data_IF_316254100737
#
_entry.id   IF_316254100737
#
_cell.length_a   1.000
_cell.length_b   1.000
_cell.length_c   1.000
_cell.angle_alpha   90.00
_cell.angle_beta   90.00
_cell.angle_gamma   90.00
#
_symmetry.space_group_name_H-M   'P 1'
#
loop_
_entity.id
_entity.type
_entity.pdbx_description
1 polymer ?
#
# COMPACT_ATOMS: atom_id res chain seq x y z
N UNK A 1 -20.24 -22.57 -59.64
CA UNK A 1 -21.99 -23.52 -60.23
C UNK A 1 -22.20 -24.13 -58.68
N UNK A 2 -21.12 -24.06 -57.60
CA UNK A 2 -21.87 -24.79 -55.97
C UNK A 2 -22.66 -24.09 -55.42
N UNK A 3 -22.34 -22.60 -55.37
CA UNK A 3 -23.23 -21.94 -54.46
C UNK A 3 -24.52 -21.80 -54.76
N UNK A 4 -24.93 -21.58 -56.31
CA UNK A 4 -26.58 -21.91 -56.22
C UNK A 4 -27.22 -22.72 -55.63
N UNK A 5 -27.02 -24.26 -55.57
CA UNK A 5 -27.94 -25.18 -54.90
C UNK A 5 -27.61 -25.15 -53.56
N UNK A 6 -26.82 -24.24 -52.73
CA UNK A 6 -27.16 -24.27 -51.02
C UNK A 6 -28.03 -22.96 -50.50
N UNK A 7 -28.10 -22.38 -51.42
CA UNK A 7 -29.18 -21.32 -50.80
C UNK A 7 -30.51 -21.44 -50.84
N UNK A 8 -30.97 -22.94 -51.23
CA UNK A 8 -32.76 -22.81 -51.49
C UNK A 8 -32.88 -23.75 -49.33
N UNK A 9 -31.79 -23.66 -48.93
CA UNK A 9 -32.18 -24.08 -47.38
C UNK A 9 -31.47 -23.73 -46.06
N UNK A 10 -32.59 -22.68 -45.49
CA UNK A 10 -32.60 -21.71 -44.77
C UNK A 10 -31.15 -22.18 -43.20
N UNK A 11 -31.41 -23.60 -43.22
CA UNK A 11 -30.00 -24.13 -41.92
C UNK A 11 -29.18 -23.83 -42.62
N UNK A 12 -28.66 -24.79 -43.51
CA UNK A 12 -27.42 -24.91 -44.24
C UNK A 12 -26.69 -23.24 -44.08
N UNK A 13 -27.67 -22.63 -44.64
CA UNK A 13 -26.84 -21.41 -44.90
C UNK A 13 -26.41 -20.73 -43.73
N UNK A 14 -27.34 -20.74 -42.44
CA UNK A 14 -26.89 -20.30 -40.94
C UNK A 14 -25.95 -21.16 -40.68
N UNK A 15 -25.39 -23.09 -41.11
CA UNK A 15 -24.56 -23.40 -40.70
C UNK A 15 -23.13 -22.91 -41.12
N UNK A 16 -23.24 -22.88 -42.75
CA UNK A 16 -21.83 -21.67 -43.14
C UNK A 16 -21.90 -20.28 -42.67
N UNK A 17 -22.56 -19.72 -42.16
CA UNK A 17 -22.63 -18.59 -41.60
C UNK A 17 -22.14 -18.87 -40.79
N UNK A 18 -22.74 -19.60 -39.54
CA UNK A 18 -21.70 -19.78 -38.10
C UNK A 18 -20.24 -19.87 -38.49
N UNK A 19 -19.81 -21.43 -39.11
CA UNK A 19 -18.83 -21.66 -39.27
C UNK A 19 -17.53 -20.66 -40.19
N UNK A 20 -18.02 -19.60 -41.24
CA UNK A 20 -17.45 -18.30 -41.52
C UNK A 20 -17.22 -17.69 -40.09
N UNK A 21 -17.96 -17.01 -39.37
CA UNK A 21 -18.08 -16.67 -38.20
C UNK A 21 -16.89 -17.07 -37.02
N UNK A 22 -17.34 -18.15 -36.95
CA UNK A 22 -15.98 -19.03 -36.30
C UNK A 22 -14.43 -18.74 -36.94
N UNK A 23 -14.59 -19.04 -38.22
CA UNK A 23 -13.22 -19.31 -38.64
C UNK A 23 -12.57 -17.67 -38.76
N UNK A 24 -13.48 -16.51 -39.07
CA UNK A 24 -12.72 -15.34 -38.83
C UNK A 24 -12.35 -14.64 -37.09
N UNK A 25 -13.26 -15.64 -35.97
CA UNK A 25 -12.45 -15.43 -34.79
C UNK A 25 -10.89 -15.89 -34.79
N UNK A 26 -11.16 -17.03 -35.14
CA UNK A 26 -9.99 -18.11 -35.27
C UNK A 26 -8.73 -17.28 -36.01
N UNK A 27 -8.92 -16.81 -37.65
CA UNK A 27 -7.91 -15.85 -37.92
C UNK A 27 -7.78 -14.37 -36.96
N UNK A 28 -8.87 -13.88 -36.30
CA UNK A 28 -8.28 -12.57 -35.57
C UNK A 28 -7.70 -13.13 -34.36
N UNK A 29 -8.09 -14.02 -33.66
CA UNK A 29 -6.59 -14.67 -32.36
C UNK A 29 -5.66 -15.14 -33.26
N UNK A 30 -5.37 -15.64 -34.30
CA UNK A 30 -3.96 -15.84 -34.85
C UNK A 30 -3.52 -14.27 -35.18
N UNK A 31 -3.97 -13.78 -35.92
CA UNK A 31 -3.74 -11.98 -36.18
C UNK A 31 -3.41 -11.47 -35.15
N UNK A 32 -3.94 -11.97 -33.68
CA UNK A 32 -3.46 -10.79 -32.53
C UNK A 32 -2.43 -11.50 -31.76
N UNK A 33 -2.54 -12.78 -31.72
CA UNK A 33 -0.89 -13.64 -31.50
C UNK A 33 0.09 -13.42 -32.63
N UNK A 34 0.05 -13.27 -33.72
CA UNK A 34 1.01 -12.60 -34.65
C UNK A 34 1.75 -11.11 -34.48
N UNK A 35 0.51 -10.40 -34.34
CA UNK A 35 0.96 -8.82 -33.80
C UNK A 35 1.68 -8.83 -32.41
N UNK A 36 2.15 -9.60 -31.81
CA UNK A 36 2.81 -9.53 -30.46
C UNK A 36 3.96 -9.85 -31.22
N UNK A 37 5.16 -10.10 -32.02
CA UNK A 37 5.98 -10.58 -32.32
C UNK A 37 7.09 -8.73 -32.34
N UNK A 38 6.55 -7.92 -31.87
CA UNK A 38 8.00 -7.28 -31.46
C UNK A 38 8.60 -7.12 -30.00
N UNK A 39 9.18 -8.54 -29.91
CA UNK A 39 10.16 -9.03 -28.97
C UNK A 39 11.33 -7.63 -29.03
N UNK A 40 11.57 -6.87 -29.48
CA UNK A 40 12.99 -5.84 -29.38
C UNK A 40 12.26 -4.60 -28.70
N UNK A 41 13.47 -4.54 -27.53
CA UNK A 41 13.42 -3.59 -26.41
C UNK A 41 12.45 -4.01 -25.24
N UNK A 42 12.43 -4.88 -24.61
CA UNK A 42 12.75 -5.38 -23.22
C UNK A 42 14.13 -4.50 -22.70
N UNK A 43 14.04 -2.86 -22.27
CA UNK A 43 15.43 -2.81 -21.59
C UNK A 43 15.17 -3.17 -20.09
N UNK A 44 15.93 -4.55 -20.05
CA UNK A 44 16.45 -5.09 -18.66
C UNK A 44 17.06 -4.20 -18.06
N UNK A 45 16.32 -2.78 -17.04
CA UNK A 45 16.94 -2.44 -16.31
C UNK A 45 17.99 -2.97 -15.39
N UNK A 46 19.58 -3.65 -16.02
CA UNK A 46 20.42 -4.50 -14.75
C UNK A 46 20.93 -3.34 -13.72
N UNK A 47 20.99 -3.61 -12.62
CA UNK A 47 21.84 -2.99 -11.77
C UNK A 47 23.10 -2.03 -11.98
N UNK A 48 24.11 -3.23 -13.03
CA UNK A 48 25.26 -2.58 -13.37
C UNK A 48 24.95 -1.58 -15.23
N UNK A 49 23.85 -1.71 -16.01
CA UNK A 49 23.12 -0.30 -16.28
C UNK A 49 22.62 0.88 -16.04
N UNK A 50 22.18 0.73 -14.35
CA UNK A 50 21.88 1.52 -13.79
C UNK A 50 22.94 2.57 -13.41
N UNK A 51 23.77 1.30 -13.02
CA UNK A 51 25.03 2.15 -11.97
C UNK A 51 25.99 2.66 -13.27
N UNK A 52 25.86 2.44 -14.95
CA UNK A 52 26.65 2.73 -15.29
C UNK A 52 26.41 4.11 -16.43
N UNK A 53 25.01 4.36 -16.25
CA UNK A 53 24.19 5.10 -17.17
C UNK A 53 23.98 6.23 -16.01
N UNK A 54 24.33 6.27 -14.95
CA UNK A 54 24.31 7.20 -14.21
C UNK A 54 25.12 7.56 -12.73
N UNK A 55 26.29 7.02 -13.49
CA UNK A 55 27.75 8.04 -12.29
C UNK A 55 27.98 9.06 -12.49
N UNK A 56 27.59 10.06 -11.00
CA UNK A 56 27.87 10.74 -10.76
C UNK A 56 28.15 11.65 -11.87
N UNK A 57 27.58 13.19 -12.30
CA UNK A 57 28.14 14.35 -13.87
C UNK A 57 26.96 14.63 -14.27
N UNK A 58 25.93 14.87 -13.88
CA UNK A 58 24.44 15.42 -14.89
C UNK A 58 23.80 16.47 -13.92
N UNK A 59 24.26 16.75 -13.12
CA UNK A 59 23.42 18.14 -12.59
C UNK A 59 23.59 19.26 -13.57
N UNK A 60 22.32 19.74 -14.19
CA UNK A 60 22.12 21.42 -14.30
C UNK A 60 20.82 21.49 -15.33
N UNK A 61 20.33 20.38 -15.65
CA UNK A 61 19.00 21.10 -16.74
C UNK A 61 17.91 20.62 -15.80
N UNK A 62 17.48 19.95 -14.71
CA UNK A 62 16.30 19.63 -14.42
C UNK A 62 15.64 20.40 -13.16
N UNK A 63 15.98 21.58 -12.70
CA UNK A 63 16.00 22.57 -11.53
C UNK A 63 14.36 23.57 -11.97
N UNK A 64 15.09 23.43 -13.17
CA UNK A 64 13.99 25.06 -13.47
C UNK A 64 12.44 25.13 -13.80
N UNK A 65 11.87 23.38 -13.75
CA UNK A 65 10.45 23.15 -14.36
C UNK A 65 9.88 22.88 -13.26
N UNK A 66 10.48 22.72 -11.85
CA UNK A 66 9.53 22.19 -10.73
C UNK A 66 8.75 23.46 -10.05
N UNK A 67 9.16 24.29 -10.78
CA UNK A 67 8.55 26.18 -10.06
C UNK A 67 7.77 26.34 -10.72
N UNK A 68 7.24 25.65 -11.67
CA UNK A 68 6.00 26.19 -12.35
C UNK A 68 4.80 25.54 -12.31
N UNK A 69 4.52 24.49 -11.70
CA UNK A 69 3.90 23.27 -11.11
C UNK A 69 3.08 23.14 -9.55
N UNK A 70 3.44 24.40 -8.61
CA UNK A 70 2.71 24.33 -7.51
C UNK A 70 1.44 23.70 -7.50
N UNK A 71 1.16 23.87 -6.86
CA UNK A 71 -0.43 23.01 -6.80
C UNK A 71 -1.33 24.37 -6.13
N UNK A 72 -2.53 24.87 -6.21
CA UNK A 72 -3.21 25.87 -5.84
C UNK A 72 -3.17 25.72 -4.08
N UNK A 73 -2.92 26.34 -3.48
CA UNK A 73 -3.38 26.75 -2.39
C UNK A 73 -3.81 28.04 -2.10
N UNK A 74 -4.96 27.56 -1.04
CA UNK A 74 -5.95 28.36 -0.31
C UNK A 74 -5.51 28.07 1.24
N UNK A 75 -4.82 29.46 2.14
CA UNK A 75 -4.43 29.50 3.02
C UNK A 75 -3.57 28.74 3.74
N UNK A 76 -2.32 28.29 2.94
CA UNK A 76 -1.55 27.39 2.99
C UNK A 76 -1.62 25.62 2.43
N UNK A 77 -3.38 25.64 2.35
CA UNK A 77 -3.51 23.96 1.45
C UNK A 77 -4.08 23.75 0.52
N UNK A 78 -3.57 23.38 0.07
CA UNK A 78 -3.63 22.25 -1.54
C UNK A 78 -5.05 22.06 -1.30
N UNK A 79 -5.60 22.15 -2.42
CA UNK A 79 -7.15 22.66 -2.88
C UNK A 79 -7.01 21.69 -4.11
N UNK A 80 -7.96 20.41 -4.55
CA UNK A 80 -7.91 19.38 -4.88
C UNK A 80 -8.55 19.99 -6.80
N UNK A 81 -7.91 20.39 -7.28
CA UNK A 81 -8.33 20.33 -8.85
C UNK A 81 -8.79 20.17 -9.80
N UNK A 82 -10.02 19.89 -10.59
CA UNK A 82 -9.94 19.16 -11.85
C UNK A 82 -8.95 19.65 -12.61
N UNK A 83 -8.40 18.27 -13.24
CA UNK A 83 -7.70 18.54 -14.79
C UNK A 83 -8.15 19.63 -15.75
N UNK A 84 -8.10 21.02 -15.96
CA UNK A 84 -8.44 21.59 -17.25
C UNK A 84 -7.25 22.30 -17.52
N UNK A 85 -7.06 21.75 -19.06
CA UNK A 85 -5.67 21.83 -19.82
C UNK A 85 -6.02 23.54 -20.30
N UNK A 86 -6.61 24.48 -20.61
CA UNK A 86 -6.97 25.49 -20.48
C UNK A 86 -6.51 26.16 -19.29
N UNK A 87 -6.89 25.91 -18.05
CA UNK A 87 -6.41 26.66 -16.96
C UNK A 87 -4.96 26.23 -16.70
N UNK A 88 -4.54 25.29 -17.13
CA UNK A 88 -3.29 25.14 -16.33
C UNK A 88 -1.92 25.65 -17.21
N UNK A 89 -2.32 25.78 -18.92
CA UNK A 89 -2.00 26.34 -19.94
C UNK A 89 -1.85 27.69 -19.69
N UNK A 90 -2.68 28.29 -19.04
CA UNK A 90 -3.12 30.39 -18.88
C UNK A 90 -2.20 30.15 -17.45
N UNK A 91 -1.51 29.13 -16.58
CA UNK A 91 -1.35 29.41 -15.24
C UNK A 91 0.73 29.19 -15.62
N UNK A 92 0.67 28.36 -16.66
CA UNK A 92 1.78 28.03 -17.25
C UNK A 92 2.67 29.33 -17.83
N UNK A 93 1.32 30.40 -18.81
CA UNK A 93 1.81 31.49 -18.92
C UNK A 93 1.83 32.72 -18.24
N UNK A 94 1.41 32.73 -17.79
CA UNK A 94 1.30 33.72 -16.37
C UNK A 94 2.60 33.73 -16.10
N UNK A 95 3.29 32.66 -14.87
CA UNK A 95 4.17 32.03 -14.44
C UNK A 95 5.79 32.37 -15.10
N UNK A 96 5.42 31.97 -16.52
CA UNK A 96 6.51 32.06 -17.46
C UNK A 96 6.73 34.07 -17.52
N UNK A 97 5.43 34.64 -17.82
CA UNK A 97 5.45 35.95 -17.80
C UNK A 97 6.26 36.74 -16.39
N UNK A 98 5.76 36.04 -15.04
CA UNK A 98 6.26 36.20 -14.11
C UNK A 98 7.48 36.31 -13.90
N UNK A 99 8.13 35.37 -14.26
CA UNK A 99 9.65 34.53 -14.40
C UNK A 99 10.05 35.34 -15.22
N UNK A 100 9.72 35.66 -16.36
CA UNK A 100 10.29 36.74 -17.14
C UNK A 100 10.56 38.23 -16.70
N UNK A 101 10.05 38.60 -15.64
CA UNK A 101 10.06 40.29 -15.39
C UNK A 101 10.81 39.54 -14.03
N UNK A 102 11.43 38.54 -13.12
CA UNK A 102 12.00 38.32 -11.68
C UNK A 102 13.61 37.94 -11.99
N UNK A 103 14.40 38.04 -13.37
CA UNK A 103 15.09 37.90 -13.03
C UNK A 103 16.57 38.54 -11.89
N UNK A 104 16.41 38.61 -10.43
CA UNK A 104 17.78 38.43 -9.75
C UNK A 104 16.71 38.18 -8.50
N UNK A 105 16.98 36.74 -8.19
CA UNK A 105 17.94 36.35 -6.41
C UNK A 105 17.78 34.66 -6.21
N UNK A 106 18.33 34.25 -6.63
CA UNK A 106 18.72 32.87 -6.34
C UNK A 106 18.85 33.28 -4.59
N UNK A 107 17.82 32.28 -3.93
CA UNK A 107 17.99 31.51 -2.53
C UNK A 107 16.93 30.73 -2.16
N UNK A 108 17.30 29.34 -1.80
CA UNK A 108 16.62 28.03 -1.50
C UNK A 108 15.34 28.63 -0.86
N UNK A 109 14.27 28.41 -1.60
CA UNK A 109 13.15 28.29 -0.61
C UNK A 109 12.63 27.18 -0.28
N UNK A 110 12.84 26.87 1.12
CA UNK A 110 12.97 25.63 2.16
C UNK A 110 10.93 25.44 1.50
N UNK A 111 10.51 24.77 0.33
CA UNK A 111 9.52 23.89 0.24
C UNK A 111 8.70 24.20 1.89
N UNK A 112 8.08 24.74 2.04
CA UNK A 112 6.81 24.98 2.60
C UNK A 112 6.24 23.78 3.20
N UNK A 113 6.15 22.71 3.84
CA UNK A 113 5.43 21.61 4.13
C UNK A 113 4.23 21.77 4.93
N UNK A 114 3.27 21.53 4.57
CA UNK A 114 2.41 21.70 5.92
C UNK A 114 2.37 20.17 7.07
N UNK A 115 2.54 20.75 8.33
CA UNK A 115 2.70 19.94 8.76
C UNK A 115 1.60 20.17 10.07
N UNK A 116 1.33 18.77 10.77
CA UNK A 116 0.17 19.24 11.81
C UNK A 116 1.63 19.08 13.39
N UNK A 117 1.20 19.80 14.25
CA UNK A 117 1.33 19.67 15.89
C UNK A 117 1.41 18.44 16.65
N UNK A 118 0.19 17.86 16.27
CA UNK A 118 -0.47 16.43 16.73
C UNK A 118 -0.36 15.56 16.06
N UNK A 119 0.10 14.50 16.87
CA UNK A 119 -0.64 13.10 15.75
C UNK A 119 -1.87 12.67 16.09
N UNK A 120 -2.21 12.13 15.53
CA UNK A 120 -3.83 10.67 15.49
C UNK A 120 -3.44 9.56 15.50
N UNK A 121 -3.62 8.91 16.69
CA UNK A 121 -3.82 7.88 17.42
C UNK A 121 -4.91 6.39 16.87
N UNK A 122 -5.44 7.39 16.43
CA UNK A 122 -6.68 6.38 15.21
C UNK A 122 -6.00 6.94 13.52
N UNK A 123 -5.28 7.00 13.38
CA UNK A 123 -5.07 6.88 12.01
C UNK A 123 -3.21 5.95 11.98
N UNK A 124 -3.36 5.29 11.14
CA UNK A 124 -2.25 3.91 11.37
C UNK A 124 -2.07 3.67 9.93
N UNK A 125 -0.63 3.79 9.85
CA UNK A 125 0.13 3.54 8.41
C UNK A 125 0.96 1.98 8.39
N UNK A 126 0.56 1.44 7.47
CA UNK A 126 1.37 0.52 6.84
C UNK A 126 2.42 1.01 6.65
N UNK A 127 3.62 0.26 7.29
CA UNK A 127 5.23 0.52 7.17
C UNK A 127 6.01 -0.70 6.53
N UNK A 128 6.50 -0.99 5.66
CA UNK A 128 7.53 -2.03 5.24
C UNK A 128 9.00 -1.99 5.44
N UNK A 129 9.58 -2.86 6.34
CA UNK A 129 11.20 -2.30 6.85
C UNK A 129 11.44 -4.47 7.09
N UNK A 130 12.60 -4.23 6.21
CA UNK A 130 13.07 -3.60 4.82
C UNK A 130 12.55 -3.87 3.59
N UNK A 131 13.03 -3.09 2.77
CA UNK A 131 11.71 -2.92 1.41
C UNK A 131 12.16 -4.09 0.66
N UNK A 132 11.37 -4.83 0.25
CA UNK A 132 12.26 -6.00 -0.73
C UNK A 132 11.90 -4.98 -2.43
N UNK A 133 13.00 -4.63 -2.30
CA UNK A 133 13.33 -4.11 -3.90
C UNK A 133 13.57 -4.94 -4.52
N UNK A 134 13.72 -5.96 -5.02
CA UNK A 134 13.81 -6.91 -5.97
C UNK A 134 13.01 -8.26 -6.14
N UNK A 135 13.22 -8.54 -6.90
CA UNK A 135 12.39 -10.21 -7.35
C UNK A 135 13.62 -10.83 -7.87
N UNK A 136 13.64 -11.98 -7.00
CA UNK A 136 14.59 -13.00 -7.70
C UNK A 136 14.05 -13.96 -9.11
N UNK A 137 13.76 -13.65 -10.15
CA UNK A 137 13.35 -14.79 -11.41
C UNK A 137 14.28 -16.07 -11.10
N UNK A 138 13.38 -16.85 -10.39
CA UNK A 138 13.95 -18.76 -10.48
C UNK A 138 14.16 -19.15 -12.01
N UNK A 139 15.15 -19.36 -12.71
CA UNK A 139 15.12 -19.60 -14.10
C UNK A 139 14.21 -21.15 -13.93
N UNK A 140 14.08 -21.19 -14.82
CA UNK A 140 12.84 -22.29 -15.26
C UNK A 140 13.74 -23.45 -15.56
N UNK A 141 14.36 -24.08 -14.78
CA UNK A 141 15.34 -24.72 -14.69
C UNK A 141 15.70 -25.91 -13.38
N UNK A 142 16.07 -27.53 -13.89
CA UNK A 142 16.62 -28.06 -12.61
C UNK A 142 17.74 -27.19 -11.71
N UNK A 143 17.71 -27.61 -10.07
CA UNK A 143 18.82 -26.97 -9.49
C UNK A 143 20.05 -26.50 -9.47
N UNK A 144 20.44 -25.08 -10.43
CA UNK A 144 21.74 -25.22 -10.40
C UNK A 144 22.87 -25.36 -9.38
N UNK A 145 23.02 -27.03 -9.27
CA UNK A 145 24.24 -27.24 -8.23
C UNK A 145 24.93 -25.87 -8.35
N UNK A 146 25.62 -25.35 -7.47
CA UNK A 146 27.25 -24.51 -7.39
C UNK A 146 27.95 -24.58 -7.84
N UNK A 147 28.28 -25.29 -8.74
CA UNK A 147 29.63 -26.14 -8.94
C UNK A 147 29.35 -24.69 -10.46
N UNK A 148 31.30 -24.47 -10.81
CA UNK A 148 31.92 -24.07 -11.60
C UNK A 148 32.49 -25.57 -12.25
N UNK A 149 31.80 -25.65 -13.49
CA UNK A 149 32.58 -26.83 -14.76
C UNK A 149 32.93 -26.16 -15.21
N UNK A 150 34.39 -26.60 -15.22
CA UNK A 150 35.43 -26.39 -15.73
C UNK A 150 35.33 -27.10 -17.46
N UNK A 151 35.12 -26.66 -18.61
CA UNK A 151 34.99 -27.17 -20.03
C UNK A 151 36.34 -26.96 -20.54
N UNK A 152 36.80 -27.83 -21.23
CA UNK A 152 38.26 -27.73 -22.06
C UNK A 152 37.79 -27.87 -23.25
N UNK A 153 38.14 -26.79 -24.04
CA UNK A 153 38.16 -26.78 -25.56
C UNK A 153 38.74 -27.45 -26.26
N UNK A 154 39.03 -27.84 -27.77
CA UNK A 154 39.07 -29.16 -28.39
C UNK A 154 40.86 -28.64 -28.54
N UNK A 155 41.49 -27.61 -28.04
CA UNK A 155 42.68 -27.12 -28.18
C UNK A 155 43.13 -27.76 -27.02
N UNK A 156 42.45 -27.97 -25.89
CA UNK A 156 43.83 -27.83 -24.73
C UNK A 156 43.45 -26.93 -23.52
N UNK A 157 42.14 -26.01 -23.98
CA UNK A 157 42.28 -24.69 -23.08
C UNK A 157 41.10 -24.58 -21.96
N UNK A 158 41.59 -25.02 -20.61
CA UNK A 158 40.39 -24.50 -19.51
C UNK A 158 39.01 -23.35 -19.97
N UNK A 159 38.11 -23.43 -19.68
CA UNK A 159 37.17 -22.44 -20.10
C UNK A 159 36.62 -22.72 -18.78
N UNK A 160 36.50 -21.55 -18.29
CA UNK A 160 35.45 -21.30 -16.68
C UNK A 160 34.15 -20.96 -16.98
N UNK A 161 33.33 -21.96 -17.28
CA UNK A 161 31.58 -21.46 -17.56
C UNK A 161 31.20 -20.88 -16.17
N UNK A 162 31.20 -20.11 -15.83
CA UNK A 162 30.30 -19.08 -14.55
C UNK A 162 28.75 -19.25 -15.07
N UNK A 163 28.18 -20.00 -14.44
CA UNK A 163 26.38 -20.34 -14.48
C UNK A 163 26.22 -18.42 -14.49
N UNK A 164 25.37 -18.14 -15.59
CA UNK A 164 24.59 -16.52 -14.85
C UNK A 164 23.96 -16.30 -13.76
N UNK A 165 24.50 -15.77 -12.73
CA UNK A 165 23.69 -14.79 -11.56
C UNK A 165 22.31 -14.48 -11.79
N UNK A 166 21.09 -14.63 -11.23
CA UNK A 166 19.69 -14.74 -11.66
C UNK A 166 20.01 -13.25 -11.84
N UNK A 167 19.02 -13.30 -12.62
CA UNK A 167 18.72 -11.44 -12.56
C UNK A 167 17.58 -10.76 -11.59
N UNK A 168 18.14 -9.65 -11.00
CA UNK A 168 17.75 -9.35 -9.87
C UNK A 168 16.93 -8.19 -11.05
N UNK A 169 15.10 -8.20 -10.90
CA UNK A 169 14.42 -7.08 -11.53
C UNK A 169 14.22 -6.05 -10.46
N UNK A 170 13.76 -4.94 -10.36
CA UNK A 170 13.34 -3.97 -9.78
C UNK A 170 11.97 -3.93 -9.58
N UNK A 171 11.56 -4.47 -8.69
CA UNK A 171 10.50 -4.48 -8.18
C UNK A 171 9.33 -3.13 -7.68
N UNK A 172 9.49 -2.27 -8.49
CA UNK A 172 8.66 -1.41 -8.21
C UNK A 172 8.33 -0.56 -9.23
N UNK A 173 6.72 0.42 -9.06
CA UNK A 173 6.65 1.18 -10.58
C UNK A 173 7.02 2.37 -10.33
N UNK A 174 7.01 3.27 -9.03
CA UNK A 174 7.85 4.68 -8.92
C UNK A 174 9.36 4.36 -8.52
N UNK A 175 9.96 5.90 -8.64
CA UNK A 175 11.48 5.88 -7.73
C UNK A 175 11.34 6.79 -6.73
N UNK A 176 12.36 5.24 -5.81
CA UNK A 176 12.19 6.52 -4.62
C UNK A 176 13.38 7.57 -4.70
N UNK A 177 12.61 8.52 -3.77
CA UNK A 177 13.75 10.08 -3.68
C UNK A 177 15.09 9.69 -2.70
N UNK A 178 14.59 8.70 -1.86
CA UNK A 178 15.76 8.46 -1.00
C UNK A 178 16.76 7.31 -1.66
N UNK A 179 16.34 7.02 -2.70
CA UNK A 179 17.22 5.64 -3.84
C UNK A 179 16.21 4.59 -2.98
N UNK A 180 17.24 3.05 -3.45
CA UNK A 180 17.28 1.92 -3.21
C UNK A 180 17.78 2.36 -1.68
N UNK A 181 17.08 2.63 -0.06
CA UNK A 181 17.56 2.48 0.86
C UNK A 181 17.99 0.79 1.32
N UNK A 182 18.57 0.70 2.23
CA UNK A 182 18.48 -0.06 3.51
C UNK A 182 18.18 0.93 4.78
N UNK A 183 18.04 -0.09 5.75
CA UNK A 183 17.33 0.46 7.25
C UNK A 183 18.43 0.88 7.91
N UNK A 184 18.67 2.54 8.04
CA UNK A 184 20.03 2.51 8.91
C UNK A 184 19.25 3.52 10.32
N UNK A 185 19.49 3.69 11.01
CA UNK A 185 18.64 4.59 12.46
C UNK A 185 18.30 5.97 11.58
N UNK A 186 19.55 6.71 10.94
CA UNK A 186 19.24 8.45 10.44
C UNK A 186 18.12 8.05 9.33
N UNK A 187 17.75 6.74 8.62
CA UNK A 187 16.65 6.78 7.70
C UNK A 187 15.14 6.79 8.30
N UNK A 188 15.24 6.10 9.37
CA UNK A 188 14.24 5.75 10.03
C UNK A 188 13.76 6.75 10.73
N UNK A 189 14.76 7.43 11.46
CA UNK A 189 13.93 9.06 11.88
C UNK A 189 14.05 9.93 11.09
N UNK A 190 14.27 10.25 9.32
CA UNK A 190 13.38 11.06 8.66
C UNK A 190 12.47 10.10 8.78
N UNK A 191 11.98 8.93 8.48
CA UNK A 191 10.99 8.20 8.27
C UNK A 191 9.63 8.84 9.20
N UNK A 192 10.04 8.60 10.61
CA UNK A 192 9.48 8.74 11.39
C UNK A 192 9.09 10.48 11.65
N UNK A 193 10.16 11.21 11.41
CA UNK A 193 9.27 12.72 10.95
C UNK A 193 8.32 12.95 10.21
N UNK A 194 8.83 12.27 9.27
CA UNK A 194 7.45 12.60 8.00
C UNK A 194 6.32 12.25 8.12
N UNK A 195 6.08 10.54 8.69
CA UNK A 195 4.71 9.87 9.30
C UNK A 195 4.48 10.93 10.35
N UNK A 196 5.08 11.49 11.33
CA UNK A 196 4.92 12.76 12.62
C UNK A 196 4.01 13.54 11.82
N UNK A 197 5.11 14.48 10.70
CA UNK A 197 4.69 15.70 10.10
C UNK A 197 3.49 15.81 9.74
N UNK A 198 2.57 14.60 8.89
CA UNK A 198 1.50 14.09 8.58
C UNK A 198 0.40 14.13 9.35
N UNK A 199 0.72 14.19 10.66
CA UNK A 199 -0.30 13.58 11.66
C UNK A 199 -0.74 12.47 12.25
N UNK A 200 0.53 11.13 11.76
CA UNK A 200 -0.10 9.87 11.86
C UNK A 200 0.42 9.56 13.24
N UNK A 201 -0.13 8.81 13.82
CA UNK A 201 -0.16 8.58 15.50
C UNK A 201 1.15 6.94 15.01
N UNK A 202 0.25 5.92 14.35
CA UNK A 202 0.72 4.67 14.88
C UNK A 202 1.50 4.23 13.06
N UNK A 203 2.50 3.20 13.20
CA UNK A 203 2.80 2.62 12.31
C UNK A 203 2.54 1.18 12.71
N UNK A 204 1.89 0.70 11.32
CA UNK A 204 1.92 -1.04 11.28
C UNK A 204 2.98 -1.84 10.73
N UNK A 205 4.03 -2.75 11.15
CA UNK A 205 4.72 -3.20 10.95
C UNK A 205 4.29 -4.75 10.80
N UNK A 206 4.60 -5.65 9.49
CA UNK A 206 4.72 -6.70 9.17
C UNK A 206 5.59 -7.70 10.03
N UNK A 207 4.51 -8.50 10.54
CA UNK A 207 5.30 -9.25 11.95
C UNK A 207 5.01 -11.10 11.22
N UNK A 208 6.09 -12.02 10.90
CA UNK A 208 6.23 -13.12 10.35
C UNK A 208 6.85 -13.68 11.12
N UNK A 209 7.16 -13.78 12.13
CA UNK A 209 7.60 -14.79 13.45
C UNK A 209 9.65 -15.38 13.05
N UNK A 210 10.12 -14.28 12.30
CA UNK A 210 11.43 -14.64 12.03
C UNK A 210 12.50 -14.41 12.76
N UNK A 211 13.41 -15.04 13.36
CA UNK A 211 14.13 -14.36 14.50
C UNK A 211 14.76 -13.11 14.27
N UNK A 212 15.57 -13.38 12.67
CA UNK A 212 16.62 -12.28 12.11
C UNK A 212 15.96 -11.19 12.17
N UNK A 213 14.43 -10.74 11.82
CA UNK A 213 13.69 -9.39 11.98
C UNK A 213 13.49 -8.67 13.37
N UNK A 214 13.70 -9.70 14.49
CA UNK A 214 13.02 -9.29 15.81
C UNK A 214 13.91 -8.22 16.67
N UNK A 215 15.57 -8.25 15.89
CA UNK A 215 16.13 -7.18 16.79
C UNK A 215 15.79 -5.61 16.18
N UNK A 216 16.05 -5.70 14.58
CA UNK A 216 15.44 -4.55 13.99
C UNK A 216 13.69 -3.91 14.38
N UNK A 217 13.18 -4.66 14.95
CA UNK A 217 11.82 -4.86 15.31
C UNK A 217 11.67 -4.11 16.54
N UNK A 218 12.17 -4.84 17.61
CA UNK A 218 12.52 -3.76 18.71
C UNK A 218 13.67 -2.25 18.54
N UNK A 219 14.78 -2.26 17.70
CA UNK A 219 15.20 -1.16 17.37
C UNK A 219 14.16 0.34 17.10
N UNK A 220 12.96 -0.35 16.26
CA UNK A 220 12.45 0.51 15.67
C UNK A 220 10.85 1.15 17.10
N UNK A 221 10.93 -0.14 17.55
CA UNK A 221 9.63 0.10 18.49
C UNK A 221 10.31 0.91 20.25
N UNK A 222 12.02 1.03 20.51
CA UNK A 222 12.56 1.74 21.41
C UNK A 222 12.58 3.63 20.44
N UNK A 223 12.74 3.88 19.18
CA UNK A 223 12.92 5.04 18.92
C UNK A 223 11.74 5.31 18.29
N UNK A 224 10.67 4.93 18.30
CA UNK A 224 9.32 5.47 17.92
C UNK A 224 8.62 6.56 18.87
N UNK A 225 9.03 6.21 20.14
CA UNK A 225 8.39 7.46 21.13
C UNK A 225 9.28 8.96 21.39
N UNK A 226 10.68 8.71 20.94
CA UNK A 226 11.27 10.18 20.36
C UNK A 226 10.77 10.83 19.08
N UNK A 227 9.95 10.24 18.80
CA UNK A 227 8.99 10.90 17.31
C UNK A 227 7.19 11.09 17.96
N UNK A 228 7.23 11.36 19.14
CA UNK A 228 5.60 10.70 19.49
C UNK A 228 4.77 9.67 18.26
N UNK A 229 5.33 8.53 18.00
CA UNK A 229 4.33 7.74 17.60
C UNK A 229 4.79 5.91 18.27
N UNK A 230 3.58 5.51 17.58
CA UNK A 230 3.70 3.97 18.33
C UNK A 230 3.73 2.71 17.25
N UNK A 231 3.84 1.58 17.99
CA UNK A 231 3.90 0.70 16.76
C UNK A 231 2.57 -0.60 17.13
N UNK A 232 2.44 -0.94 16.32
CA UNK A 232 1.48 -2.84 16.22
C UNK A 232 1.74 -3.07 15.08
N UNK A 233 1.13 -4.70 14.86
CA UNK A 233 1.90 -5.56 14.22
C UNK A 233 0.85 -6.42 13.72
N UNK A 234 1.08 -6.51 12.34
CA UNK A 234 -0.10 -7.12 11.34
C UNK A 234 0.56 -8.43 11.08
N UNK A 235 -0.31 -9.67 11.69
CA UNK A 235 0.21 -10.98 11.63
C UNK A 235 0.00 -11.69 10.72
N UNK A 236 0.73 -12.44 9.88
CA UNK A 236 0.46 -13.38 8.57
C UNK A 236 -0.15 -14.19 8.70
N UNK A 237 -0.94 -14.67 8.55
CA UNK A 237 -2.05 -16.12 9.14
C UNK A 237 -1.98 -16.81 7.46
N UNK A 238 -1.59 -18.04 7.64
CA UNK A 238 -1.94 -18.75 6.13
C UNK A 238 -2.74 -19.93 6.77
N UNK A 239 -3.43 -20.59 5.62
CA UNK A 239 -5.00 -21.26 6.16
C UNK A 239 -4.12 -22.70 6.74
N UNK A 240 -2.93 -23.15 6.71
CA UNK A 240 -2.52 -24.60 7.53
C UNK A 240 -1.76 -23.93 8.40
N UNK A 241 -1.85 -23.25 9.41
CA UNK A 241 -1.04 -22.74 10.50
C UNK A 241 -1.58 -23.89 11.79
N UNK A 242 -0.50 -24.52 12.12
CA UNK A 242 -0.65 -24.75 13.63
C UNK A 242 -1.34 -24.32 14.37
N UNK A 243 -1.76 -24.46 15.87
CA UNK A 243 -2.10 -23.87 16.93
C UNK A 243 -0.94 -23.64 17.64
N UNK A 244 -0.24 -24.17 17.89
CA UNK A 244 1.65 -24.15 18.34
C UNK A 244 1.85 -23.05 17.84
N UNK A 245 1.60 -23.18 16.47
CA UNK A 245 2.32 -21.58 15.83
C UNK A 245 1.69 -20.91 16.19
N UNK A 246 0.73 -20.19 16.10
CA UNK A 246 -0.54 -19.25 16.50
C UNK A 246 0.34 -19.17 18.12
N UNK A 247 0.25 -20.08 18.95
CA UNK A 247 0.61 -20.00 20.42
C UNK A 247 1.95 -18.75 20.67
N UNK A 248 2.58 -19.80 19.87
CA UNK A 248 4.33 -19.13 19.68
C UNK A 248 4.44 -17.89 19.20
N UNK A 249 3.16 -17.02 18.02
CA UNK A 249 3.39 -15.96 17.50
C UNK A 249 3.49 -15.16 18.71
N UNK A 250 2.24 -15.44 19.64
CA UNK A 250 1.51 -14.44 20.17
C UNK A 250 2.59 -14.55 21.41
N UNK A 251 3.08 -15.29 21.81
CA UNK A 251 4.07 -15.46 23.12
C UNK A 251 5.05 -14.25 22.31
N UNK A 252 5.39 -14.37 21.59
CA UNK A 252 6.33 -13.43 21.32
C UNK A 252 6.08 -12.27 20.95
N UNK A 253 4.84 -11.88 20.59
CA UNK A 253 4.43 -10.42 20.48
C UNK A 253 3.92 -9.97 21.74
N UNK A 254 3.95 -11.21 23.09
CA UNK A 254 3.82 -10.24 24.00
C UNK A 254 5.56 -9.93 24.32
N UNK A 255 6.49 -10.21 24.09
CA UNK A 255 7.49 -10.01 24.63
C UNK A 255 7.59 -8.52 23.87
N UNK A 256 6.93 -7.61 22.96
CA UNK A 256 7.12 -6.62 22.19
C UNK A 256 6.22 -5.68 22.96
N UNK A 257 4.66 -6.28 23.17
CA UNK A 257 3.64 -5.04 24.15
C UNK A 257 3.92 -4.69 25.17
N UNK A 258 5.32 -5.19 25.77
CA UNK A 258 6.07 -4.27 27.55
C UNK A 258 6.25 -3.50 26.86
N UNK A 259 6.99 -3.23 25.54
CA UNK A 259 7.81 -1.99 25.29
C UNK A 259 7.14 -0.87 25.12
N UNK A 260 7.24 0.72 25.55
CA UNK A 260 6.85 1.62 25.78
C UNK A 260 6.62 2.49 24.50
N UNK A 261 7.10 2.31 22.99
CA UNK A 261 6.59 2.77 21.56
C UNK A 261 5.75 1.34 21.34
N UNK A 262 5.05 0.70 22.06
CA UNK A 262 3.92 -0.25 21.76
C UNK A 262 2.71 0.25 21.90
N UNK A 263 1.78 0.32 20.83
CA UNK A 263 0.34 0.95 20.55
C UNK A 263 -0.64 0.33 21.24
N UNK A 264 -0.95 0.85 22.51
CA UNK A 264 -2.49 0.23 23.17
C UNK A 264 -3.33 1.39 23.42
N UNK A 265 -4.39 0.69 23.65
CA UNK A 265 -5.96 1.29 24.21
C UNK A 265 -6.48 1.21 24.83
N UNK A 266 -7.25 2.09 25.73
CA UNK A 266 -7.86 1.92 27.00
C UNK A 266 -8.97 1.01 26.89
N UNK A 267 -9.43 -0.04 27.29
CA UNK A 267 -10.46 -1.05 27.74
C UNK A 267 -11.13 -0.52 28.63
N UNK A 268 -12.42 0.38 28.23
CA UNK A 268 -13.61 0.46 29.37
C UNK A 268 -13.93 -0.94 29.90
N UNK A 269 -14.39 -2.16 28.75
CA UNK A 269 -15.19 -3.26 29.54
C UNK A 269 -14.08 -4.17 29.82
N UNK A 270 -12.62 -4.11 29.61
CA UNK A 270 -11.53 -4.92 30.32
C UNK A 270 -11.04 -4.11 31.06
N UNK A 271 -11.17 -3.08 31.94
CA UNK A 271 -10.33 -2.11 32.65
C UNK A 271 -8.88 -1.92 32.62
N UNK A 272 -8.16 -2.43 31.68
CA UNK A 272 -7.26 -2.16 31.59
C UNK A 272 -6.59 -1.68 30.00
N UNK A 273 -5.14 -1.12 29.25
CA UNK A 273 -4.26 -0.82 28.42
C UNK A 273 -4.50 -1.95 27.60
N UNK A 274 -4.70 -2.13 26.41
CA UNK A 274 -4.24 -3.32 25.45
C UNK A 274 -4.11 -2.86 23.97
N UNK A 275 -3.23 -4.18 23.60
CA UNK A 275 -2.56 -3.93 22.32
C UNK A 275 -3.49 -3.83 21.11
N UNK A 276 -3.63 -3.28 20.17
CA UNK A 276 -4.31 -3.19 19.20
C UNK A 276 -3.68 -4.19 18.44
N UNK A 277 -3.69 -4.85 17.43
CA UNK A 277 -3.31 -6.70 16.71
C UNK A 277 -3.47 -6.92 15.06
N UNK A 278 -3.13 -6.11 14.12
CA UNK A 278 -3.92 -6.95 12.99
C UNK A 278 -4.27 -8.27 12.20
N UNK A 279 -4.62 -8.95 11.74
CA UNK A 279 -4.54 -10.29 11.22
C UNK A 279 -4.83 -10.03 9.89
N UNK A 280 -3.59 -10.70 8.68
CA UNK A 280 -3.77 -10.56 7.66
C UNK A 280 -4.21 -12.06 7.25
N UNK A 281 -5.25 -12.07 6.35
CA UNK A 281 -5.68 -13.18 5.69
C UNK A 281 -6.85 -13.95 6.87
N UNK A 282 -7.27 -13.89 7.74
CA UNK A 282 -7.83 -13.50 8.87
C UNK A 282 -9.02 -15.06 8.52
N UNK A 283 -9.48 -13.91 7.46
CA UNK A 283 -10.78 -14.41 6.72
C UNK A 283 -10.64 -16.24 6.58
N UNK A 284 -8.98 -16.61 6.20
CA UNK A 284 -8.57 -18.27 5.98
C UNK A 284 -8.43 -18.66 7.29
N UNK A 285 -8.70 -18.46 8.09
CA UNK A 285 -8.28 -19.37 9.36
C UNK A 285 -9.39 -20.56 9.82
N UNK A 286 -8.51 -21.70 10.29
CA UNK A 286 -10.14 -22.64 10.37
C UNK A 286 -10.85 -22.01 11.76
N UNK A 287 -12.22 -22.60 11.11
CA UNK A 287 -12.98 -22.22 12.35
C UNK A 287 -12.64 -23.01 13.72
N UNK A 288 -12.12 -24.01 14.34
CA UNK A 288 -11.68 -24.60 14.92
C UNK A 288 -10.59 -23.83 15.61
N UNK A 289 -9.55 -23.43 15.21
CA UNK A 289 -8.66 -22.44 15.49
C UNK A 289 -9.26 -20.89 15.69
N UNK A 290 -9.85 -20.29 14.91
CA UNK A 290 -10.45 -19.00 15.03
C UNK A 290 -11.41 -18.81 16.18
N UNK A 291 -11.96 -19.90 16.75
CA UNK A 291 -12.50 -19.89 18.07
C UNK A 291 -12.04 -19.99 19.60
N UNK A 292 -10.38 -19.88 18.80
CA UNK A 292 -9.43 -20.36 20.34
C UNK A 292 -9.34 -18.53 20.82
N UNK A 293 -9.43 -17.91 20.12
CA UNK A 293 -10.02 -16.66 20.23
C UNK A 293 -11.54 -16.18 21.21
N UNK A 294 -12.44 -16.84 21.56
CA UNK A 294 -13.70 -17.00 21.87
C UNK A 294 -12.84 -17.52 23.16
N UNK A 295 -12.47 -18.13 23.69
CA UNK A 295 -12.17 -18.81 25.26
C UNK A 295 -10.95 -18.02 26.04
N UNK A 296 -11.83 -17.59 27.05
CA UNK A 296 -11.01 -16.56 27.75
C UNK A 296 -10.39 -17.09 29.17
N UNK A 297 -10.80 -18.92 29.33
CA UNK A 297 -10.61 -20.06 29.88
C UNK A 297 -9.87 -21.07 28.89
N UNK A 298 -8.96 -21.77 29.61
CA UNK A 298 -8.07 -22.57 29.11
C UNK A 298 -7.59 -23.07 27.80
N UNK A 299 -6.54 -23.20 27.64
CA UNK A 299 -6.36 -23.36 26.31
C UNK A 299 -6.40 -21.89 25.85
N UNK A 300 -7.57 -21.06 25.69
CA UNK A 300 -7.70 -19.92 24.71
C UNK A 300 -6.27 -18.89 24.15
N UNK A 301 -6.50 -18.36 22.73
CA UNK A 301 -5.34 -17.66 22.81
C UNK A 301 -5.06 -16.18 23.23
N UNK A 302 -6.58 -15.83 23.86
CA UNK A 302 -6.15 -14.28 24.90
C UNK A 302 -5.72 -14.61 25.74
N UNK A 303 -5.74 -15.86 26.27
CA UNK A 303 -4.83 -15.99 27.35
C UNK A 303 -3.63 -16.00 27.30
N UNK A 304 -2.70 -15.90 25.99
CA UNK A 304 -1.69 -15.79 26.10
C UNK A 304 -1.15 -14.78 25.71
N UNK A 305 -2.32 -13.22 25.05
CA UNK A 305 -1.68 -12.48 24.60
C UNK A 305 -3.14 -11.97 24.90
N UNK A 306 -3.39 -11.35 25.52
CA UNK A 306 -5.13 -10.51 25.45
C UNK A 306 -5.02 -8.92 24.60
N UNK A 307 -5.97 -9.25 23.71
CA UNK A 307 -5.53 -8.23 22.42
C UNK A 307 -7.25 -7.71 21.85
N UNK A 308 -6.94 -6.54 20.64
CA UNK A 308 -8.04 -6.27 20.04
C UNK A 308 -7.28 -6.60 18.74
N UNK A 309 -8.06 -7.75 18.69
CA UNK A 309 -7.94 -8.54 17.14
C UNK A 309 -8.44 -8.08 15.91
N UNK A 310 -8.02 -7.04 14.77
CA UNK A 310 -8.34 -6.69 13.66
C UNK A 310 -8.66 -7.68 12.72
N UNK A 311 -9.66 -8.38 12.27
CA UNK A 311 -9.21 -9.66 11.16
C UNK A 311 -9.51 -8.56 9.67
N UNK A 312 -8.15 -9.22 8.68
CA UNK A 312 -8.53 -8.86 7.64
C UNK A 312 -9.85 -9.25 6.67
N UNK A 313 -10.72 -9.14 6.00
CA UNK A 313 -11.57 -8.96 5.15
C UNK A 313 -11.80 -8.67 3.57
N UNK A 314 -12.55 -9.40 2.55
CA UNK A 314 -12.66 -9.16 1.36
C UNK A 314 -13.71 -9.49 1.20
N UNK A 315 -14.47 -10.65 1.36
CA UNK A 315 -15.92 -10.53 0.81
C UNK A 315 -16.98 -10.21 2.60
N UNK A 316 -17.95 -10.00 1.38
CA UNK A 316 -19.12 -9.47 2.67
C UNK A 316 -19.44 -10.78 3.61
N UNK A 317 -19.31 -11.86 3.49
CA UNK A 317 -19.12 -12.75 4.16
C UNK A 317 -18.35 -13.47 4.89
N UNK A 318 -17.20 -12.45 5.12
CA UNK A 318 -16.21 -12.58 5.90
C UNK A 318 -16.11 -11.65 7.09
N UNK A 319 -17.31 -11.25 7.14
CA UNK A 319 -17.13 -10.27 8.14
C UNK A 319 -18.13 -11.04 9.23
N UNK A 320 -19.43 -11.88 9.29
CA UNK A 320 -19.62 -13.26 9.55
C UNK A 320 -18.69 -13.96 10.31
N UNK A 321 -18.08 -14.61 9.13
CA UNK A 321 -16.48 -15.33 10.14
C UNK A 321 -15.95 -14.84 11.05
N UNK A 322 -15.25 -13.53 10.54
CA UNK A 322 -14.79 -12.95 11.89
C UNK A 322 -15.82 -12.37 13.43
N UNK A 323 -16.63 -12.50 13.23
CA UNK A 323 -17.79 -12.05 14.32
C UNK A 323 -17.80 -13.75 14.71
N UNK A 324 -17.85 -15.15 14.04
CA UNK A 324 -18.21 -16.09 15.13
C UNK A 324 -17.05 -16.54 15.40
N UNK A 325 -15.52 -16.21 14.95
CA UNK A 325 -14.33 -16.61 15.56
C UNK A 325 -13.93 -15.35 16.70
N UNK A 326 -14.66 -13.88 17.13
CA UNK A 326 -14.20 -13.29 17.86
C UNK A 326 -13.34 -12.61 17.75
N UNK A 327 -13.47 -12.21 16.59
CA UNK A 327 -12.24 -11.29 16.08
C UNK A 327 -12.94 -9.65 16.70
N UNK A 328 -12.57 -8.61 17.44
CA UNK A 328 -12.87 -7.87 17.72
C UNK A 328 -13.18 -6.48 17.26
N UNK A 329 -12.29 -6.97 15.65
CA UNK A 329 -12.77 -5.68 13.95
C UNK A 329 -12.40 -6.50 12.92
N UNK A 330 -12.71 -5.85 12.06
CA UNK A 330 -11.84 -6.11 10.78
C UNK A 330 -11.74 -4.98 10.39
N UNK A 331 -10.86 -5.03 9.04
CA UNK A 331 -10.19 -4.34 8.12
C UNK A 331 -10.32 -4.46 6.45
N UNK A 332 -9.70 -3.98 5.33
CA UNK A 332 -10.15 -4.01 4.06
C UNK A 332 -9.09 -4.52 3.56
N UNK A 333 -7.66 -3.76 4.31
CA UNK A 333 -6.36 -3.63 3.86
C UNK A 333 -5.87 -3.13 2.67
N UNK A 334 -6.75 -3.48 1.11
CA UNK A 334 -6.06 -3.02 -0.23
C UNK A 334 -6.90 -1.53 -0.09
N UNK A 335 -6.01 -0.98 -0.80
CA UNK A 335 -6.46 0.78 -1.66
C UNK A 335 -6.91 0.55 -2.62
N UNK A 336 -7.08 -0.66 -3.06
CA UNK A 336 -8.04 -0.45 -4.43
C UNK A 336 -8.89 -0.32 -4.14
N UNK A 337 -10.09 0.32 -4.67
CA UNK A 337 -11.30 0.67 -4.93
C UNK A 337 -12.40 -0.31 -5.98
N UNK A 338 -12.87 -1.34 -5.74
CA UNK A 338 -13.30 -2.33 -6.28
C UNK A 338 -12.81 -3.64 -6.64
N UNK A 339 -11.56 -3.59 -5.79
CA UNK A 339 -11.06 -4.87 -5.98
C UNK A 339 -10.99 -6.35 -4.91
N UNK A 340 -12.24 -5.68 -4.19
CA UNK A 340 -12.83 -6.67 -3.35
C UNK A 340 -14.13 -5.95 -2.46
N UNK A 341 -15.48 -6.78 -1.91
CA UNK A 341 -16.46 -6.16 -1.27
C UNK A 341 -15.39 -5.35 -0.39
N UNK A 342 -14.71 -5.45 0.38
CA UNK A 342 -14.19 -4.68 1.49
C UNK A 342 -13.58 -3.57 1.45
N UNK A 343 -12.74 -3.85 0.04
CA UNK A 343 -12.00 -2.41 -0.62
C UNK A 343 -12.95 -1.53 -1.12
N UNK A 344 -14.40 -1.35 -1.77
CA UNK A 344 -15.19 -1.04 -2.01
C UNK A 344 -15.80 0.25 -1.27
N UNK A 345 -15.51 1.26 -1.23
CA UNK A 345 -16.11 2.03 -0.92
C UNK A 345 -17.37 2.36 -0.88
N UNK A 346 -18.22 2.15 -1.70
CA UNK A 346 -19.56 2.39 -1.62
C UNK A 346 -20.35 1.41 -0.71
N UNK A 347 -19.33 -0.04 -0.06
CA UNK A 347 -19.88 -0.34 1.09
C UNK A 347 -19.31 -0.36 2.45
N UNK A 348 -18.70 1.14 2.92
CA UNK A 348 -18.10 1.14 3.95
C UNK A 348 -19.03 1.68 4.83
N UNK A 349 -20.27 1.89 4.22
CA UNK A 349 -21.48 2.64 5.11
C UNK A 349 -22.17 0.78 5.67
N UNK A 350 -22.39 -0.19 4.55
CA UNK A 350 -22.53 -1.17 5.05
C UNK A 350 -22.14 -1.70 6.04
N UNK A 351 -20.56 -1.73 6.24
CA UNK A 351 -19.57 -2.35 6.66
C UNK A 351 -19.28 -1.83 8.24
N UNK A 352 -19.38 -0.54 7.93
CA UNK A 352 -19.35 0.25 9.35
C UNK A 352 -20.92 0.26 10.46
N UNK A 353 -22.36 0.04 9.94
CA UNK A 353 -23.50 -0.39 10.24
C UNK A 353 -23.40 -1.84 10.57
N UNK A 354 -22.73 -2.69 10.20
CA UNK A 354 -22.99 -4.06 10.40
C UNK A 354 -21.97 -4.33 11.81
N UNK A 355 -20.32 -3.55 11.56
CA UNK A 355 -19.39 -3.63 12.87
C UNK A 355 -20.47 -2.93 14.07
N UNK A 356 -20.96 -1.59 13.77
CA UNK A 356 -21.90 -1.57 15.24
C UNK A 356 -22.71 -2.15 15.66
N UNK A 357 -23.66 -3.07 14.99
CA UNK A 357 -24.79 -4.19 15.41
C UNK A 357 -24.10 -4.77 15.92
N UNK A 358 -22.98 -5.56 15.55
CA UNK A 358 -22.33 -6.81 16.35
C UNK A 358 -21.30 -6.04 17.29
N UNK A 359 -20.97 -4.75 17.77
CA UNK A 359 -20.12 -4.54 18.58
C UNK A 359 -18.81 -4.56 18.00
N UNK A 360 -18.27 -4.19 17.06
CA UNK A 360 -16.99 -4.64 16.57
C UNK A 360 -16.71 -3.75 16.31
N UNK A 361 -14.93 -3.35 15.25
CA UNK A 361 -14.42 -2.48 14.50
C UNK A 361 -14.70 -2.59 13.19
N UNK A 362 -14.96 -1.49 12.58
CA UNK A 362 -14.80 -1.35 10.93
C UNK A 362 -13.22 -0.31 11.04
N UNK A 363 -12.13 -0.85 10.26
CA UNK A 363 -11.32 -0.14 10.05
C UNK A 363 -11.00 0.01 8.41
N UNK A 364 -11.73 1.20 7.42
CA UNK A 364 -11.22 1.37 6.61
C UNK A 364 -9.89 1.63 5.81
N UNK A 365 -9.07 0.82 5.11
CA UNK A 365 -7.84 1.40 4.43
C UNK A 365 -7.94 2.09 3.06
N UNK A 366 -7.64 3.06 3.50
CA UNK A 366 -6.97 4.26 2.25
C UNK A 366 -5.55 4.53 1.62
N UNK A 367 -5.85 4.49 0.63
CA UNK A 367 -4.58 4.76 -0.58
C UNK A 367 -4.25 5.52 -1.65
N UNK A 368 -3.24 5.84 -1.88
CA UNK A 368 -2.68 7.44 -2.80
C UNK A 368 -3.29 6.33 -4.18
N UNK A 369 -3.00 5.05 -4.32
CA UNK A 369 -3.40 4.66 -5.93
C UNK A 369 -2.81 3.17 -5.53
N UNK A 370 -2.66 1.54 -6.90
CA UNK A 370 -2.28 0.85 -6.65
C UNK A 370 -1.85 0.98 -8.06
N UNK A 371 -0.20 0.27 -8.01
CA UNK A 371 0.21 0.60 -9.64
C UNK A 371 1.54 -0.48 -9.18
N UNK A 372 1.82 -1.95 -9.81
CA UNK A 372 2.38 -2.83 -9.92
C UNK A 372 3.35 -2.62 -11.31
N UNK A 373 4.73 -3.01 -10.85
CA UNK A 373 5.41 -2.40 -12.61
C UNK A 373 5.04 -3.92 -13.93
N UNK A 374 4.79 -5.35 -13.20
CA UNK A 374 4.50 -6.56 -14.05
C UNK A 374 3.11 -6.22 -14.77
N UNK A 375 3.19 -5.97 -15.98
CA UNK A 375 2.54 -6.14 -16.90
C UNK A 375 1.27 -7.29 -16.79
N UNK A 376 1.26 -8.39 -16.14
CA UNK A 376 0.50 -9.89 -15.23
C UNK A 376 0.66 -9.04 -14.32
N UNK A 377 -0.47 -8.61 -13.92
CA UNK A 377 -0.78 -8.28 -12.00
C UNK A 377 -1.20 -9.66 -11.61
N UNK A 378 -0.60 -9.57 -10.10
CA UNK A 378 -0.54 -10.66 -9.09
C UNK A 378 -1.80 -10.88 -8.69
N UNK A 379 -3.16 -10.21 -9.21
CA UNK A 379 -4.02 -10.09 -8.59
C UNK A 379 -5.16 -9.70 -9.41
N UNK A 380 -4.92 -9.68 -10.55
CA UNK A 380 -5.80 -9.45 -11.33
C UNK A 380 -6.15 -7.83 -11.57
N UNK A 381 -6.92 -7.03 -12.65
CA UNK A 381 -7.14 -5.44 -13.04
C UNK A 381 -7.37 -4.63 -11.49
N UNK A 382 -6.79 -4.73 -10.22
CA UNK A 382 -6.54 -4.52 -9.14
C UNK A 382 -5.97 -2.80 -9.44
N UNK A 383 -5.79 -2.23 -10.30
CA UNK A 383 -4.19 -0.97 -10.80
C UNK A 383 -5.60 0.13 -10.38
N UNK A 384 -5.07 0.98 -9.76
CA UNK A 384 -5.73 2.11 -9.29
C UNK A 384 -4.46 3.56 -9.93
N UNK A 385 -4.75 3.96 -10.86
CA UNK A 385 -4.52 5.92 -10.98
C UNK A 385 -4.77 6.37 -10.12
N UNK A 386 -3.62 7.24 -9.43
CA UNK A 386 -3.88 8.03 -8.50
C UNK A 386 -4.30 9.28 -8.86
N UNK A 387 -4.53 9.66 -9.87
CA UNK A 387 -5.31 11.07 -10.37
C UNK A 387 -4.82 12.14 -9.86
N UNK A 388 -3.78 12.40 -10.15
CA UNK A 388 -3.08 13.44 -9.22
C UNK A 388 -3.78 13.94 -8.15
N UNK A 389 -4.26 12.96 -7.09
CA UNK A 389 -4.43 12.96 -5.73
C UNK A 389 -5.72 13.12 -5.33
N UNK A 390 -6.92 12.46 -6.52
CA UNK A 390 -8.34 12.76 -6.48
C UNK A 390 -8.64 11.66 -6.02
N UNK A 391 -7.89 10.56 -6.11
CA UNK A 391 -8.56 8.99 -5.89
C UNK A 391 -8.43 9.35 -4.51
N UNK A 392 -7.05 9.24 -4.02
CA UNK A 392 -6.85 9.38 -2.23
C UNK A 392 -7.67 10.28 -1.73
N UNK A 393 -8.05 11.95 -2.46
CA UNK A 393 -9.26 12.61 -2.00
C UNK A 393 -10.52 11.85 -1.46
N UNK A 394 -10.95 10.90 -2.26
CA UNK A 394 -12.05 10.47 -2.53
C UNK A 394 -12.37 9.44 -1.61
N UNK A 395 -11.14 8.28 -0.89
CA UNK A 395 -11.09 7.56 -0.04
C UNK A 395 -11.29 8.06 1.04
N UNK A 396 -10.44 9.73 1.48
CA UNK A 396 -10.44 10.09 2.98
C UNK A 396 -11.60 10.40 3.40
N UNK A 397 -12.47 11.38 2.01
CA UNK A 397 -13.86 12.12 2.35
C UNK A 397 -15.24 10.76 2.38
N UNK A 398 -14.92 9.47 1.99
CA UNK A 398 -15.76 8.93 1.93
C UNK A 398 -15.54 7.59 3.32
N UNK A 399 -14.37 7.74 4.14
CA UNK A 399 -13.94 7.16 5.52
C UNK A 399 -14.40 8.35 6.78
N UNK A 400 -14.45 9.46 6.63
CA UNK A 400 -14.50 10.64 7.05
C UNK A 400 -16.08 10.74 7.20
N UNK A 401 -16.80 10.38 5.87
CA UNK A 401 -18.29 11.03 5.96
C UNK A 401 -18.87 9.93 6.78
N UNK A 402 -18.19 8.45 6.63
CA UNK A 402 -18.72 6.95 7.19
C UNK A 402 -18.33 7.32 8.84
N UNK A 403 -17.85 8.28 9.09
CA UNK A 403 -17.64 8.29 11.01
C UNK A 403 -16.96 6.96 11.62
N UNK A 404 -16.46 6.94 10.85
CA UNK A 404 -15.31 5.55 11.11
C UNK A 404 -14.36 5.79 12.21
N UNK A 405 -14.02 4.87 13.00
CA UNK A 405 -13.11 4.83 14.42
C UNK A 405 -11.61 5.05 13.84
N UNK A 406 -11.37 4.58 13.83
CA UNK A 406 -9.87 3.75 13.16
C UNK A 406 -9.69 4.06 11.28
N UNK A 407 -8.51 4.51 10.74
CA UNK A 407 -8.28 4.52 9.04
C UNK A 407 -6.74 3.87 8.87
N UNK A 408 -6.96 3.09 8.57
CA UNK A 408 -5.43 2.38 7.68
C UNK A 408 -5.23 3.21 6.63
N UNK A 409 -4.04 3.35 6.01
CA UNK A 409 -3.05 4.32 5.24
C UNK A 409 -2.10 2.76 4.59
N UNK A 410 -2.39 2.17 3.72
CA UNK A 410 -1.31 1.80 3.02
C UNK A 410 -1.13 2.39 1.57
N UNK A 411 0.03 2.83 1.86
CA UNK A 411 0.92 2.90 2.76
C UNK A 411 1.96 3.78 2.84
N UNK A 412 3.18 3.66 3.88
CA UNK A 412 3.93 4.89 4.03
C UNK A 412 5.13 4.31 2.85
N UNK A 413 5.49 3.09 2.39
CA UNK A 413 6.75 2.64 2.00
C UNK A 413 6.28 1.15 0.87
N UNK A 414 5.43 0.67 0.78
CA UNK A 414 5.15 -0.31 0.44
C UNK A 414 5.43 -0.33 -1.08
N UNK A 415 6.42 0.25 -1.86
CA UNK A 415 7.07 0.01 -3.13
C UNK A 415 6.27 -1.34 -4.04
N UNK A 416 6.61 -2.70 -4.04
CA UNK A 416 6.57 -3.25 -4.69
C UNK A 416 4.71 -3.38 -5.28
N UNK A 417 3.81 -2.37 -4.25
CA UNK A 417 2.50 -2.44 -4.72
C UNK A 417 2.16 -1.17 -5.25
N UNK A 418 3.14 0.05 -5.27
CA UNK A 418 3.17 1.29 -5.81
C UNK A 418 1.63 2.05 -5.02
N UNK A 419 1.86 1.62 -3.48
CA UNK A 419 0.81 2.45 -2.89
C UNK A 419 1.48 3.28 -1.54
N UNK A 420 2.90 3.49 -2.01
CA UNK A 420 3.43 4.41 -1.06
C UNK A 420 2.58 6.03 -1.30
N UNK A 421 3.01 6.62 -0.17
CA UNK A 421 3.21 7.73 0.28
C UNK A 421 4.45 8.20 0.20
N UNK A 422 5.04 7.87 0.34
CA UNK A 422 6.51 8.75 0.48
C UNK A 422 7.33 9.08 -0.82
N UNK A 423 8.31 10.20 -0.38
CA UNK A 423 8.74 10.90 -1.56
C UNK A 423 8.89 9.98 -3.00
N UNK A 424 8.38 10.88 -4.10
CA UNK A 424 8.88 10.15 -5.46
C UNK A 424 9.72 10.79 -6.24
N UNK A 425 10.92 10.73 -7.28
CA UNK A 425 11.89 11.68 -7.97
C UNK A 425 10.80 10.93 -9.43
N UNK A 426 10.57 12.03 -10.07
CA UNK A 426 11.04 11.68 -12.12
C UNK A 426 11.71 11.22 -12.31
N UNK A 427 11.54 9.65 -12.97
CA UNK A 427 12.53 9.01 -13.53
C UNK A 427 12.26 8.36 -15.05
N UNK A 428 13.18 8.11 -15.74
CA UNK A 428 12.86 7.27 -17.54
C UNK A 428 12.36 5.91 -16.62
N UNK A 429 11.39 5.86 -17.27
CA UNK A 429 10.61 3.92 -17.32
C UNK A 429 10.09 3.80 -15.44
N UNK A 430 9.76 4.67 -14.91
CA UNK A 430 9.07 4.67 -13.61
C UNK A 430 7.98 5.98 -13.78
N UNK A 431 6.83 6.12 -13.22
CA UNK A 431 5.85 6.52 -12.55
C UNK A 431 6.00 7.42 -11.41
N UNK A 432 6.02 8.64 -11.46
CA UNK A 432 5.67 9.87 -10.72
C UNK A 432 4.34 10.60 -9.66
N UNK A 433 4.74 11.83 -9.43
CA UNK A 433 3.45 12.67 -8.97
C UNK A 433 3.20 13.68 -9.86
N UNK A 434 3.70 13.92 -11.13
CA UNK A 434 3.57 14.96 -11.70
C UNK A 434 2.29 15.12 -11.99
N UNK A 435 1.75 16.68 -12.07
CA UNK A 435 2.30 18.10 -11.92
C UNK A 435 3.31 18.45 -10.48
N UNK A 436 2.58 16.79 -9.31
CA UNK A 436 2.53 17.81 -7.88
C UNK A 436 4.23 17.77 -7.76
N UNK A 437 4.86 18.03 -6.67
CA UNK A 437 6.02 17.80 -5.91
C UNK A 437 6.35 16.63 -5.30
N UNK A 438 8.00 16.13 -5.13
CA UNK A 438 7.75 14.72 -5.20
C UNK A 438 7.28 14.84 -3.20
N UNK A 439 7.00 15.38 -2.58
CA UNK A 439 5.88 15.39 -0.91
C UNK A 439 4.56 15.37 -1.00
N UNK A 440 4.50 15.40 -2.47
CA UNK A 440 2.61 15.58 -2.70
C UNK A 440 1.64 14.75 -2.02
N UNK A 441 1.29 13.62 -1.95
CA UNK A 441 1.32 12.62 -0.56
C UNK A 441 1.16 12.77 0.54
N UNK A 442 2.26 13.00 0.88
CA UNK A 442 2.51 13.71 2.34
C UNK A 442 1.84 14.79 2.61
N UNK A 443 2.07 15.96 1.64
CA UNK A 443 1.03 17.17 1.82
C UNK A 443 -0.47 16.92 2.65
N UNK A 444 -1.03 16.01 0.97
CA UNK A 444 -2.42 15.63 0.92
C UNK A 444 -2.66 14.65 2.46
N UNK A 445 -1.47 14.05 3.04
CA UNK A 445 -2.32 12.78 4.12
C UNK A 445 -1.81 13.99 5.30
N UNK A 446 -1.03 15.03 5.48
CA UNK A 446 -1.53 16.14 6.48
C UNK A 446 -2.73 16.72 6.03
N UNK A 447 -3.10 16.98 5.15
CA UNK A 447 -4.81 17.93 4.46
C UNK A 447 -5.91 16.54 5.18
N UNK A 448 -5.87 15.40 5.04
CA UNK A 448 -7.07 14.81 4.93
C UNK A 448 -6.95 14.37 6.58
N UNK A 449 -5.70 14.20 7.37
CA UNK A 449 -6.06 13.91 8.75
C UNK A 449 -6.27 15.25 9.75
N UNK A 450 -5.53 16.42 9.44
CA UNK A 450 -6.61 17.48 9.83
C UNK A 450 -7.42 17.49 9.78
N UNK A 451 -8.46 17.42 8.36
CA UNK A 451 -9.76 17.32 8.09
C UNK A 451 -10.65 16.55 8.97
N UNK A 452 -10.09 14.74 9.00
CA UNK A 452 -10.53 13.43 10.70
C UNK A 452 -10.55 14.09 11.61
N UNK A 453 -9.15 14.57 11.82
CA UNK A 453 -9.32 15.31 13.22
C UNK A 453 -10.30 16.55 13.60
N UNK A 454 -10.69 17.41 12.94
CA UNK A 454 -11.37 18.24 12.88
C UNK A 454 -12.96 17.91 12.90
N UNK A 455 -13.31 16.82 12.18
CA UNK A 455 -14.50 16.42 11.95
C UNK A 455 -15.10 15.76 13.12
N UNK A 456 -13.80 14.92 14.06
CA UNK A 456 -14.35 14.60 15.19
C UNK A 456 -14.32 15.14 16.37
N UNK A 457 -13.25 16.64 16.42
CA UNK A 457 -13.97 17.50 17.13
C UNK A 457 -14.48 18.21 17.53
N UNK A 458 -15.31 18.49 16.05
CA UNK A 458 -17.14 19.13 16.00
C UNK A 458 -17.71 18.17 16.63
N UNK A 459 -17.66 16.86 16.01
CA UNK A 459 -18.95 15.95 16.61
C UNK A 459 -18.75 15.61 17.81
N UNK A 460 -17.46 15.98 18.23
CA UNK A 460 -17.24 15.42 19.78
C UNK A 460 -17.93 16.68 20.51
N UNK A 461 -17.53 17.85 20.21
CA UNK A 461 -18.64 19.44 20.38
C UNK A 461 -20.52 18.94 20.67
N UNK A 462 -20.61 18.79 19.77
CA UNK A 462 -21.89 18.29 19.47
C UNK A 462 -22.55 17.49 20.40
N UNK A 463 -21.55 16.12 21.34
CA UNK A 463 -22.39 15.58 21.87
C UNK A 463 -22.38 15.98 23.72
N UNK A 464 -23.37 14.84 24.42
CA UNK A 464 -23.24 15.60 25.92
C UNK A 464 -21.77 15.42 26.84
N UNK A 465 -21.78 16.69 27.42
CA UNK A 465 -20.61 16.49 27.65
C UNK A 465 -20.00 15.75 29.49
N UNK A 466 -19.86 14.46 28.75
CA UNK A 466 -19.47 13.07 29.52
C UNK A 466 -17.88 12.48 28.76
N UNK A 467 -16.83 13.27 29.81
CA UNK A 467 -15.90 12.58 29.27
C UNK A 467 -15.39 12.51 27.62
N UNK A 468 -14.20 12.90 27.56
CA UNK A 468 -13.17 13.25 25.87
C UNK A 468 -13.05 12.05 25.18
N UNK A 469 -13.69 10.83 25.50
CA UNK A 469 -13.66 9.53 24.72
C UNK A 469 -14.58 9.51 23.40
N UNK A 470 -14.11 10.70 22.56
CA UNK A 470 -14.67 10.62 21.09
C UNK A 470 -14.86 9.13 20.62
N UNK A 471 -14.45 8.57 21.02
CA UNK A 471 -14.79 7.20 20.43
C UNK A 471 -14.82 5.46 21.64
N UNK A 472 -15.91 5.81 22.53
CA UNK A 472 -16.80 4.85 22.58
C UNK A 472 -16.97 4.33 21.67
N UNK A 473 -16.18 3.21 20.94
CA UNK A 473 -16.86 2.16 20.41
C UNK A 473 -17.52 1.72 20.71
N UNK A 474 -18.86 1.78 21.07
CA UNK A 474 -20.17 0.63 22.12
C UNK A 474 -19.37 0.29 23.25
N UNK A 475 -18.98 2.04 23.76
CA UNK A 475 -18.53 2.09 25.41
C UNK A 475 -17.53 1.11 26.46
N UNK A 476 -16.74 0.87 24.89
CA UNK A 476 -15.74 -0.28 25.21
C UNK A 476 -14.01 0.36 24.97
N UNK A 477 -14.01 1.19 24.60
CA UNK A 477 -12.44 1.47 24.01
C UNK A 477 -12.32 3.06 24.16
N UNK A 478 -11.36 3.63 24.82
CA UNK A 478 -10.79 4.79 24.97
C UNK A 478 -9.69 4.68 24.47
#
# INVERSE_FOLDING_TARGET
>A
MLLKKYVKNRRKLKILLLLTIVGLIVITIIVLSSAGQNSAIERLLDERFIARAYRAGGDKAEEQSADLLKPHRENGVIVPEKYDEQKIKARIMQSRLEQLKQQQHDTEAEEVHTTLEAVATAVHVFYTVPVQWYKSKKLSGPPAAAAASTLVDEHGNEVVVTTPRPVKILNTAFYPALGLYKPTVTLLEKHFENIRNCGIGVLILSYTGRSSEGELLRQIIDLVPQHNLSVTFELSVASNQSVDYLQQQLRDLGSFTTLPGFYKVWSQSRGKALPVLYVSNAYKLSESLGRLLCQSQKDGLRRLLDAYFIGHIRLKSHADVLRRLCFDGFYSKLPSNGATFASTWKNWSYLKSYALSYKMLFVPTVGPGFAERNKFPRHGDIQRHRSNGRYYGVAWRTAILNHVGFINIASYNNWPDGSQIEEVVPRAGFLDYNPGSKTKYLDLTTHWVGNFLKTRQEAAAAGPQQLNCYELLNNTIC
#
